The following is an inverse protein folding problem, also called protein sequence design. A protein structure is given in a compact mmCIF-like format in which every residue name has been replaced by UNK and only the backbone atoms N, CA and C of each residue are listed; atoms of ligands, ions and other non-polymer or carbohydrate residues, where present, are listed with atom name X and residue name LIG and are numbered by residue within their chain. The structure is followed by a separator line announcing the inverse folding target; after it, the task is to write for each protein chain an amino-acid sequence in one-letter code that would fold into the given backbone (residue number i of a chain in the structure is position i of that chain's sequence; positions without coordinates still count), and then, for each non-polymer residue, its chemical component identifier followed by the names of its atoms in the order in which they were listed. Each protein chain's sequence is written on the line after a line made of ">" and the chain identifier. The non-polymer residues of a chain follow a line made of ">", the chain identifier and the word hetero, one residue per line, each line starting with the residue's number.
data_IF_200425797629
#
_entry.id   IF_200425797629
#
_cell.length_a   1.000
_cell.length_b   1.000
_cell.length_c   1.000
_cell.angle_alpha   90.00
_cell.angle_beta   90.00
_cell.angle_gamma   90.00
#
_symmetry.space_group_name_H-M   'P 1'
#
loop_
_entity.id
_entity.type
_entity.pdbx_description
1 polymer ?
#
# COMPACT_ATOMS: atom_id res chain seq x y z
N UNK A 1 13.15 24.91 3.61
CA UNK A 1 12.45 23.96 3.74
C UNK A 1 12.59 22.48 2.83
N UNK A 2 13.02 21.41 3.46
CA UNK A 2 12.88 20.58 2.43
C UNK A 2 11.43 19.73 1.51
N UNK A 3 11.78 19.82 0.43
CA UNK A 3 10.61 19.67 -0.22
C UNK A 3 9.76 18.26 -0.16
N UNK A 4 10.73 17.43 0.45
CA UNK A 4 10.04 16.11 0.85
C UNK A 4 9.04 15.60 1.70
N UNK A 5 8.88 16.63 2.93
CA UNK A 5 7.65 16.45 3.62
C UNK A 5 6.34 16.76 3.55
N UNK A 6 5.85 16.63 2.28
CA UNK A 6 4.51 17.27 1.47
C UNK A 6 3.66 16.22 1.56
N UNK A 7 4.26 15.05 1.45
CA UNK A 7 3.80 13.99 1.02
C UNK A 7 3.54 12.81 1.89
N UNK A 8 2.27 12.86 2.80
CA UNK A 8 2.24 11.53 3.93
C UNK A 8 1.14 11.75 4.79
N UNK A 9 -0.06 12.63 4.32
CA UNK A 9 -0.63 12.97 4.47
C UNK A 9 -2.35 12.16 5.28
N UNK A 10 -2.11 11.13 5.20
CA UNK A 10 -3.86 10.27 4.90
C UNK A 10 -3.55 9.06 6.51
N UNK A 11 -3.35 10.00 7.65
CA UNK A 11 -3.04 9.63 8.85
C UNK A 11 -4.80 9.03 9.43
N UNK A 12 -5.49 8.30 8.74
CA UNK A 12 -6.52 7.78 8.93
C UNK A 12 -6.48 6.73 10.18
N UNK A 13 -8.12 6.99 10.81
CA UNK A 13 -8.20 6.31 12.27
C UNK A 13 -9.32 5.11 12.26
N UNK A 14 -9.72 4.39 11.89
CA UNK A 14 -11.07 3.65 12.00
C UNK A 14 -11.28 2.70 12.85
N UNK A 15 -12.08 2.13 13.87
CA UNK A 15 -12.43 1.22 14.50
C UNK A 15 -12.15 0.08 13.52
N UNK A 16 -11.17 -1.05 14.26
CA UNK A 16 -11.27 -2.09 13.91
C UNK A 16 -9.90 -2.11 12.91
N UNK A 17 -9.17 -0.52 12.33
CA UNK A 17 -8.50 -0.85 11.38
C UNK A 17 -7.36 -1.46 11.24
N UNK A 18 -6.82 -2.23 10.31
CA UNK A 18 -5.73 -2.83 10.09
C UNK A 18 -3.94 -1.87 9.15
N UNK A 19 -3.09 -2.20 9.60
CA UNK A 19 -1.99 -0.97 8.85
C UNK A 19 -1.11 -2.19 8.12
N UNK A 20 -0.96 -1.58 6.91
CA UNK A 20 -0.31 -2.63 5.60
C UNK A 20 0.72 -1.72 5.74
N UNK A 21 2.30 -2.40 5.38
CA UNK A 21 3.36 -1.92 5.02
C UNK A 21 4.10 -2.08 3.90
N UNK A 22 3.85 -1.84 2.73
CA UNK A 22 4.05 -2.43 1.37
C UNK A 22 5.84 -1.62 0.79
N UNK A 23 6.77 -2.95 0.56
CA UNK A 23 7.42 -2.69 -0.51
C UNK A 23 7.30 -3.02 -1.92
N UNK A 24 7.91 -2.18 -2.61
CA UNK A 24 7.76 -2.47 -4.32
C UNK A 24 9.14 -3.34 -4.06
N UNK A 25 9.02 -4.14 -4.72
CA UNK A 25 10.44 -5.34 -4.98
C UNK A 25 11.42 -4.51 -6.66
N UNK A 26 11.87 -3.90 -6.39
CA UNK A 26 12.62 -3.48 -7.79
C UNK A 26 14.44 -4.12 -7.64
N UNK A 27 14.96 -5.28 -8.22
CA UNK A 27 15.58 -6.06 -7.82
C UNK A 27 15.47 -7.55 -7.69
N UNK A 28 16.71 -8.33 -6.96
CA UNK A 28 16.86 -9.03 -6.67
C UNK A 28 15.74 -9.41 -4.94
N UNK A 29 14.63 -9.86 -5.11
CA UNK A 29 14.06 -10.36 -3.61
C UNK A 29 15.12 -11.32 -3.28
N UNK A 30 15.59 -11.15 -1.87
CA UNK A 30 16.26 -12.33 -1.06
C UNK A 30 15.18 -13.59 -1.49
N UNK A 31 16.01 -14.81 -2.26
CA UNK A 31 15.71 -16.15 -3.18
C UNK A 31 14.40 -16.63 -2.02
N UNK A 32 15.05 -16.35 -0.80
CA UNK A 32 14.30 -16.67 0.64
C UNK A 32 13.64 -15.13 1.34
N UNK A 33 12.15 -14.71 1.22
CA UNK A 33 11.83 -13.63 2.17
C UNK A 33 11.71 -14.09 3.69
N UNK A 34 12.58 -13.75 4.82
CA UNK A 34 12.34 -14.15 6.30
C UNK A 34 11.24 -14.05 6.86
N UNK A 35 10.10 -15.08 6.25
CA UNK A 35 8.79 -14.77 6.96
C UNK A 35 9.00 -15.12 8.54
N UNK A 36 9.88 -16.15 8.92
CA UNK A 36 10.04 -16.30 10.89
C UNK A 36 10.45 -14.99 11.17
N UNK A 37 11.44 -14.31 10.80
CA UNK A 37 11.70 -13.05 11.53
C UNK A 37 10.43 -12.18 11.62
N UNK A 38 10.01 -11.64 10.39
CA UNK A 38 9.02 -10.70 10.50
C UNK A 38 7.54 -11.15 11.37
N UNK A 39 7.30 -12.87 11.37
CA UNK A 39 6.37 -13.15 12.47
C UNK A 39 6.88 -13.52 13.64
N UNK A 40 7.86 -12.90 14.25
CA UNK A 40 8.70 -13.04 15.60
C UNK A 40 7.88 -11.92 16.48
N UNK A 41 6.96 -10.71 15.91
CA UNK A 41 6.42 -9.65 16.17
C UNK A 41 4.76 -9.74 16.37
N UNK A 42 4.57 -10.25 17.78
CA UNK A 42 3.36 -10.39 18.38
C UNK A 42 2.41 -8.84 17.36
N UNK A 43 1.45 -9.51 17.26
CA UNK A 43 0.50 -8.38 16.64
C UNK A 43 0.61 -8.18 14.68
N UNK A 44 1.57 -9.54 14.31
CA UNK A 44 1.47 -9.04 12.60
C UNK A 44 0.45 -10.06 12.46
N UNK A 45 -0.37 -9.71 11.56
CA UNK A 45 -1.43 -10.81 10.99
C UNK A 45 -1.48 -11.66 10.14
N UNK A 46 -0.81 -10.85 8.91
CA UNK A 46 -0.29 -11.43 7.52
C UNK A 46 1.09 -11.04 6.80
N UNK A 47 1.52 -11.86 6.13
CA UNK A 47 1.87 -11.48 5.08
C UNK A 47 1.65 -11.85 3.62
N UNK A 48 2.07 -10.86 2.83
CA UNK A 48 1.12 -10.87 1.63
C UNK A 48 2.15 -10.64 0.28
N UNK A 49 2.23 -11.33 -0.52
CA UNK A 49 2.72 -11.39 -2.05
C UNK A 49 1.55 -10.62 -2.56
N UNK A 50 1.63 -9.51 -3.10
CA UNK A 50 0.88 -8.81 -3.96
C UNK A 50 1.33 -9.48 -5.86
N UNK A 51 0.62 -9.79 -6.44
CA UNK A 51 1.44 -9.79 -7.66
C UNK A 51 1.40 -8.57 -8.17
N UNK A 52 2.05 -8.55 -9.52
CA UNK A 52 2.58 -7.18 -10.27
C UNK A 52 1.18 -7.40 -11.09
N UNK A 53 0.63 -6.21 -11.84
CA UNK A 53 -0.70 -6.17 -12.24
C UNK A 53 -0.22 -6.60 -13.79
N UNK A 54 -1.60 -7.10 -14.58
CA UNK A 54 -1.16 -7.65 -15.87
C UNK A 54 -0.87 -6.47 -17.00
N UNK A 55 -0.68 -6.74 -18.23
CA UNK A 55 -0.01 -4.99 -19.04
C UNK A 55 -1.24 -4.08 -19.48
N UNK A 56 -2.24 -5.38 -19.64
CA UNK A 56 -3.42 -4.72 -20.65
C UNK A 56 -4.51 -4.34 -19.91
N UNK A 57 -4.37 -3.77 -18.55
CA UNK A 57 -5.09 -2.59 -18.06
C UNK A 57 -4.90 -1.57 -18.91
N UNK A 58 -6.17 -1.16 -19.51
CA UNK A 58 -6.22 -0.23 -19.95
C UNK A 58 -5.08 1.51 -19.71
N UNK A 59 -4.43 2.01 -20.79
CA UNK A 59 -3.67 3.43 -20.24
C UNK A 59 -4.03 3.84 -18.98
N UNK A 60 -3.38 4.19 -18.13
CA UNK A 60 -3.24 4.59 -16.90
C UNK A 60 -1.85 5.54 -16.89
N UNK A 61 -2.19 6.46 -17.32
CA UNK A 61 -0.82 7.02 -17.91
C UNK A 61 0.31 6.08 -18.03
N UNK A 62 1.37 6.87 -19.01
CA UNK A 62 2.78 6.18 -19.15
C UNK A 62 3.31 6.19 -17.78
N UNK A 63 2.89 6.85 -17.07
CA UNK A 63 3.36 6.46 -15.71
C UNK A 63 3.64 5.17 -15.10
N UNK A 64 2.68 4.16 -15.51
CA UNK A 64 2.61 2.88 -15.08
C UNK A 64 2.98 2.03 -15.45
N UNK A 65 4.41 2.34 -15.80
CA UNK A 65 5.87 1.17 -15.68
C UNK A 65 5.50 0.11 -14.55
N UNK A 66 5.48 -1.08 -15.31
CA UNK A 66 5.16 -2.09 -14.26
C UNK A 66 4.92 -1.73 -12.94
N UNK A 67 3.76 -2.01 -12.29
CA UNK A 67 3.70 -2.34 -10.95
C UNK A 67 4.38 -3.31 -10.50
N UNK A 68 5.85 -3.39 -9.96
CA UNK A 68 6.57 -4.37 -9.23
C UNK A 68 5.67 -5.38 -8.35
N UNK A 69 5.95 -6.17 -8.66
CA UNK A 69 5.42 -6.99 -7.09
C UNK A 69 5.37 -7.10 -5.84
N UNK A 70 5.02 -6.21 -5.24
CA UNK A 70 5.09 -5.53 -3.73
C UNK A 70 4.80 -7.04 -2.64
N UNK A 71 5.41 -7.09 -1.79
CA UNK A 71 5.71 -7.85 -0.45
C UNK A 71 5.04 -6.75 0.92
N UNK A 72 3.36 -7.49 1.21
CA UNK A 72 2.78 -6.17 1.97
C UNK A 72 3.24 -7.02 3.78
N UNK A 73 3.47 -6.32 4.56
CA UNK A 73 3.05 -6.81 5.96
C UNK A 73 2.03 -6.21 6.88
N UNK A 74 0.94 -7.19 7.24
CA UNK A 74 -0.28 -6.41 7.76
C UNK A 74 -0.10 -6.57 9.14
N UNK A 75 -0.49 -5.43 10.07
CA UNK A 75 -0.16 -5.65 11.53
C UNK A 75 -1.71 -4.62 12.17
N UNK A 76 -1.78 -5.04 13.21
CA UNK A 76 -2.82 -4.28 14.21
C UNK A 76 -2.38 -2.56 14.92
N UNK A 77 -0.71 -2.40 14.25
CA UNK A 77 -0.69 -1.07 14.09
C UNK A 77 0.52 -0.94 13.43
N UNK A 78 0.69 0.52 12.87
CA UNK A 78 1.46 1.22 11.83
C UNK A 78 2.83 0.77 12.28
N UNK A 79 3.35 1.04 13.36
CA UNK A 79 5.03 0.43 13.81
C UNK A 79 5.22 -0.74 13.52
N UNK A 80 4.37 -1.91 13.92
CA UNK A 80 4.36 -3.27 13.72
C UNK A 80 4.38 -3.97 12.05
N UNK A 81 3.65 -3.40 11.44
CA UNK A 81 3.87 -3.32 10.23
C UNK A 81 5.03 -3.13 9.70
N UNK A 82 5.45 -1.78 10.21
CA UNK A 82 6.91 -1.42 9.71
C UNK A 82 7.67 -2.59 10.19
N UNK A 83 8.02 -2.41 11.22
CA UNK A 83 8.99 -3.21 11.75
C UNK A 83 9.25 -4.63 11.28
N UNK A 84 8.07 -5.66 11.07
CA UNK A 84 7.77 -6.47 10.48
C UNK A 84 8.33 -6.74 9.06
N UNK A 85 7.91 -5.98 8.21
CA UNK A 85 8.23 -5.41 6.43
C UNK A 85 9.96 -5.05 6.75
N UNK A 86 10.72 -4.18 7.38
CA UNK A 86 11.91 -4.21 7.85
C UNK A 86 13.19 -5.62 8.22
N UNK A 87 12.26 -6.65 9.02
CA UNK A 87 12.23 -7.95 9.65
C UNK A 87 12.68 -8.60 8.22
N UNK A 88 11.26 -8.48 7.27
CA UNK A 88 11.21 -9.59 6.23
C UNK A 88 12.25 -8.87 5.06
N UNK A 89 12.45 -8.05 5.02
CA UNK A 89 13.55 -7.56 4.25
C UNK A 89 15.31 -7.42 4.73
N UNK A 90 15.57 -8.43 5.74
CA UNK A 90 16.66 -8.83 6.79
C UNK A 90 17.04 -7.29 7.21
N UNK A 91 16.66 -6.28 7.03
CA UNK A 91 17.02 -5.31 8.08
C UNK A 91 16.68 -5.63 9.73
N UNK A 92 17.54 -7.07 10.04
CA UNK A 92 17.52 -7.19 11.07
C UNK A 92 17.95 -6.47 12.23
N UNK A 93 19.31 -5.89 11.61
CA UNK A 93 20.33 -5.25 12.99
C UNK A 93 20.46 -3.81 12.04
N UNK A 94 19.71 -2.84 12.86
CA UNK A 94 19.74 -1.44 12.50
C UNK A 94 18.88 -0.28 12.82
N UNK A 95 18.49 -0.51 14.22
CA UNK A 95 17.79 0.95 14.81
C UNK A 95 16.71 1.00 14.56
N UNK A 96 15.45 2.18 15.16
CA UNK A 96 14.34 1.99 15.16
C UNK A 96 14.27 2.60 14.18
N UNK A 97 14.65 2.87 12.56
CA UNK A 97 14.58 3.54 11.76
C UNK A 97 14.65 2.14 10.24
N UNK A 98 13.41 2.08 9.63
CA UNK A 98 14.04 1.49 8.44
C UNK A 98 15.40 1.51 7.87
N UNK A 99 16.02 0.99 6.95
CA UNK A 99 16.64 1.43 6.02
C UNK A 99 16.39 2.32 4.88
N UNK A 100 16.88 3.58 5.43
CA UNK A 100 16.57 4.60 4.43
C UNK A 100 15.02 4.34 3.50
N UNK A 101 14.40 3.87 4.32
CA UNK A 101 12.89 4.03 3.46
C UNK A 101 11.94 5.02 3.32
N UNK A 102 11.95 5.71 2.13
CA UNK A 102 11.07 6.56 1.85
C UNK A 102 9.52 6.46 1.44
N UNK A 103 9.20 7.27 2.57
CA UNK A 103 7.48 6.74 2.47
C UNK A 103 7.01 7.87 1.05
N UNK A 104 6.19 6.79 -0.09
CA UNK A 104 6.32 7.53 -1.35
C UNK A 104 4.60 7.62 -1.19
N UNK A 105 4.10 7.01 -0.68
CA UNK A 105 2.31 7.12 -0.69
C UNK A 105 1.71 6.44 0.90
N UNK A 106 0.58 7.04 1.27
CA UNK A 106 -0.52 6.55 1.87
C UNK A 106 -1.75 6.53 1.62
N UNK A 107 -2.58 5.50 1.12
CA UNK A 107 -3.74 5.19 1.30
C UNK A 107 -4.50 4.37 2.05
N UNK A 108 -6.20 4.47 2.11
CA UNK A 108 -6.72 3.39 2.80
C UNK A 108 -7.64 3.16 1.84
N UNK A 109 -8.04 1.67 2.13
CA UNK A 109 -9.16 1.25 1.55
C UNK A 109 -10.14 0.42 2.30
N UNK A 110 -11.67 0.14 2.24
CA UNK A 110 -12.12 -0.96 3.00
C UNK A 110 -13.42 -1.72 1.51
N UNK A 111 -13.01 -2.85 1.93
CA UNK A 111 -14.00 -3.46 0.94
C UNK A 111 -15.23 -4.21 1.82
N UNK A 112 -16.73 -3.39 1.98
CA UNK A 112 -17.77 -4.66 3.01
C UNK A 112 -19.01 -4.06 2.40
N UNK A 113 -19.83 -6.15 2.04
CA UNK A 113 -20.81 -5.87 1.02
C UNK A 113 -20.75 -6.07 -0.29
N UNK A 114 -19.62 -6.01 -0.95
CA UNK A 114 -19.37 -5.59 -2.47
C UNK A 114 -19.52 -4.19 -2.63
N UNK A 115 -19.06 -3.67 -1.43
CA UNK A 115 -19.08 -2.26 -1.87
C UNK A 115 -17.20 -1.85 -1.73
N UNK A 116 -16.62 -1.05 -2.40
CA UNK A 116 -15.79 -0.73 -1.90
C UNK A 116 -15.52 1.37 -1.60
N UNK A 117 -14.83 1.49 -0.47
CA UNK A 117 -14.46 2.62 -0.33
C UNK A 117 -12.96 3.00 -0.03
N UNK A 118 -12.47 4.10 -1.19
CA UNK A 118 -11.01 4.39 -1.10
C UNK A 118 -10.66 5.91 -0.04
N UNK A 119 -10.09 6.01 0.70
CA UNK A 119 -9.36 6.93 0.53
C UNK A 119 -7.89 7.54 0.45
N UNK A 120 -8.10 8.65 -0.28
CA UNK A 120 -6.70 8.73 -0.74
C UNK A 120 -6.33 10.12 -1.35
N UNK A 121 -5.10 10.84 -1.46
CA UNK A 121 -5.25 12.66 -1.78
C UNK A 121 -5.49 12.17 -3.37
N UNK A 122 -6.45 13.22 -4.12
CA UNK A 122 -6.36 12.92 -5.43
C UNK A 122 -7.11 14.49 -5.55
N UNK A 123 -7.08 14.73 -6.63
CA UNK A 123 -8.18 16.16 -7.34
C UNK A 123 -9.04 15.59 -8.22
N UNK A 124 -8.74 14.33 -8.94
CA UNK A 124 -9.64 13.42 -10.01
C UNK A 124 -10.21 12.34 -9.03
N UNK A 125 -11.06 12.58 -8.28
CA UNK A 125 -12.45 11.33 -8.01
C UNK A 125 -12.22 10.34 -8.78
N UNK A 126 -13.43 11.43 -9.92
CA UNK A 126 -13.82 10.64 -10.87
C UNK A 126 -12.68 9.46 -11.64
N UNK A 127 -11.61 9.70 -12.48
CA UNK A 127 -10.41 8.94 -12.79
C UNK A 127 -10.53 7.94 -11.68
N UNK A 128 -10.18 8.04 -10.64
CA UNK A 128 -9.83 7.01 -9.48
C UNK A 128 -10.82 6.41 -9.06
N UNK A 129 -11.75 6.82 -9.03
CA UNK A 129 -13.20 5.77 -8.91
C UNK A 129 -13.38 4.73 -10.33
N UNK A 130 -13.67 5.24 -11.49
CA UNK A 130 -14.02 4.50 -12.76
C UNK A 130 -12.68 3.29 -12.33
N UNK A 131 -11.26 3.78 -12.52
CA UNK A 131 -10.22 3.04 -12.52
C UNK A 131 -9.95 2.23 -11.31
N UNK A 132 -10.57 2.47 -9.84
CA UNK A 132 -10.57 1.39 -8.96
C UNK A 132 -11.85 0.53 -9.34
N UNK A 133 -12.52 0.81 -9.72
CA UNK A 133 -13.67 0.22 -9.95
C UNK A 133 -13.74 -1.08 -11.26
N UNK A 134 -13.38 -0.88 -12.19
CA UNK A 134 -12.39 -1.74 -13.17
C UNK A 134 -11.32 -2.58 -12.34
N UNK A 135 -10.34 -2.34 -11.95
CA UNK A 135 -9.16 -3.39 -10.95
C UNK A 135 -10.17 -3.99 -9.72
N UNK A 136 -10.87 -3.44 -9.35
CA UNK A 136 -11.82 -4.27 -8.47
C UNK A 136 -13.34 -5.45 -9.02
N UNK A 137 -13.33 -5.16 -10.62
CA UNK A 137 -13.86 -6.12 -11.06
C UNK A 137 -15.65 -5.38 -10.62
N UNK A 138 -15.87 -4.10 -10.21
CA UNK A 138 -16.95 -3.98 -10.14
C UNK A 138 -17.58 -2.70 -11.02
N UNK A 139 -19.08 -1.99 -10.78
CA UNK A 139 -19.61 -1.61 -11.36
C UNK A 139 -19.31 0.29 -10.56
N UNK A 140 -18.94 0.99 -11.15
CA UNK A 140 -18.44 2.35 -10.51
C UNK A 140 -19.41 2.94 -9.49
N UNK A 141 -20.91 2.58 -9.63
CA UNK A 141 -21.85 2.86 -8.30
C UNK A 141 -21.63 2.19 -7.05
N UNK A 142 -20.23 1.29 -7.03
CA UNK A 142 -20.07 0.16 -5.86
C UNK A 142 -18.97 1.05 -5.37
N UNK A 143 -18.28 1.95 -5.93
CA UNK A 143 -17.01 2.37 -5.72
C UNK A 143 -17.25 3.84 -5.03
N UNK A 144 -16.72 3.79 -3.85
CA UNK A 144 -16.73 5.33 -3.33
C UNK A 144 -14.97 6.02 -3.24
N UNK A 145 -14.81 7.03 -3.70
CA UNK A 145 -13.66 7.79 -3.49
C UNK A 145 -13.54 8.50 -2.31
N UNK A 146 -12.82 8.82 -1.54
CA UNK A 146 -13.05 9.97 -0.61
C UNK A 146 -11.29 10.88 -0.42
N UNK A 147 -11.42 12.23 -0.67
CA UNK A 147 -10.53 12.62 -0.92
C UNK A 147 -10.33 12.68 0.84
N UNK A 148 -8.50 12.97 1.00
CA UNK A 148 -7.94 12.65 2.30
C UNK A 148 -6.25 13.25 1.83
N UNK A 149 -6.80 15.00 1.74
CA UNK A 149 -5.72 15.68 1.75
C UNK A 149 -5.59 15.77 0.08
N UNK A 150 -4.48 17.26 0.25
CA UNK A 150 -4.30 17.72 -1.48
C UNK A 150 -3.21 16.58 -2.57
N UNK A 151 -4.10 16.63 -3.51
CA UNK A 151 -3.70 15.64 -4.46
C UNK A 151 -2.34 15.75 -4.92
N UNK A 152 -1.72 14.61 -5.99
CA UNK A 152 -0.97 15.00 -7.03
C UNK A 152 -1.65 14.19 -8.40
N UNK A 153 -1.32 14.96 -9.53
CA UNK A 153 -1.75 14.42 -10.76
C UNK A 153 -1.03 13.27 -11.49
N UNK A 154 -0.42 12.58 -9.98
CA UNK A 154 -0.15 11.07 -10.54
C UNK A 154 -1.19 10.25 -10.89
N UNK A 155 -1.00 9.18 -12.21
CA UNK A 155 -2.20 8.03 -11.91
C UNK A 155 -2.40 7.41 -10.92
N UNK A 156 -2.93 6.27 -11.44
CA UNK A 156 -3.16 5.45 -10.55
C UNK A 156 -1.50 4.69 -10.00
N UNK A 157 -0.97 4.99 -8.33
CA UNK A 157 0.05 4.57 -7.70
C UNK A 157 0.01 3.05 -7.17
N UNK A 158 1.35 2.38 -7.53
CA UNK A 158 1.43 0.87 -6.95
C UNK A 158 0.60 1.14 -5.62
N UNK A 159 0.48 1.72 -4.42
CA UNK A 159 -0.38 1.72 -3.01
C UNK A 159 -1.67 1.65 -3.62
N UNK A 160 -2.45 1.93 -4.19
CA UNK A 160 -3.71 2.42 -4.59
C UNK A 160 -3.80 0.58 -5.04
N UNK A 161 -3.13 -0.22 -6.04
CA UNK A 161 -3.09 -1.42 -5.86
C UNK A 161 -3.14 -2.80 -4.68
N UNK A 162 -2.44 -2.21 -4.12
CA UNK A 162 -1.84 -2.87 -3.11
C UNK A 162 -3.30 -2.81 -2.18
N UNK A 163 -3.86 -1.32 -1.26
CA UNK A 163 -4.86 -1.12 -0.95
C UNK A 163 -6.46 -1.89 -1.40
N UNK A 164 -6.76 -2.54 -2.52
CA UNK A 164 -7.23 -2.82 -3.26
C UNK A 164 -7.18 -4.34 -2.66
N UNK A 165 -6.19 -4.69 -3.33
CA UNK A 165 -6.44 -6.27 -2.57
C UNK A 165 -6.26 -6.63 -1.50
N UNK A 166 -5.38 -5.61 -0.54
CA UNK A 166 -5.62 -6.09 0.81
C UNK A 166 -7.45 -5.92 1.54
N UNK A 167 -8.01 -5.15 1.01
CA UNK A 167 -9.36 -4.76 1.36
C UNK A 167 -10.50 -5.68 1.20
N UNK A 168 -9.92 -6.32 -0.22
CA UNK A 168 -10.89 -7.45 -0.79
C UNK A 168 -10.35 -8.33 0.70
N UNK A 169 -8.81 -8.75 0.63
CA UNK A 169 -8.70 -10.13 1.48
C UNK A 169 -9.09 -9.67 3.13
N UNK A 170 -9.58 -8.68 3.13
CA UNK A 170 -9.04 -8.20 5.07
C UNK A 170 -10.56 -7.84 5.37
N UNK A 171 -11.61 -7.94 4.27
CA UNK A 171 -12.98 -7.71 4.47
C UNK A 171 -13.40 -8.29 5.89
N UNK A 172 -14.29 -7.08 6.95
CA UNK A 172 -14.63 -5.97 6.42
C UNK A 172 -13.63 -4.96 7.07
N UNK A 173 -12.67 -4.93 7.40
CA UNK A 173 -11.75 -4.39 8.05
C UNK A 173 -11.37 -3.18 7.04
N UNK A 174 -11.29 -2.05 7.64
CA UNK A 174 -10.60 -1.13 6.97
C UNK A 174 -8.99 -1.19 6.99
N UNK A 175 -8.38 -0.98 5.88
CA UNK A 175 -7.21 -1.29 5.65
C UNK A 175 -6.30 -0.04 5.58
N UNK A 176 -5.06 0.60 6.29
CA UNK A 176 -4.37 1.96 6.04
C UNK A 176 -3.29 1.21 5.20
N UNK A 177 -2.77 1.61 4.06
CA UNK A 177 -1.45 1.28 3.32
C UNK A 177 -0.51 2.40 3.66
N UNK A 178 0.69 1.74 4.11
CA UNK A 178 1.97 2.54 3.50
C UNK A 178 2.95 1.96 3.06
N UNK A 179 3.59 2.77 1.76
CA UNK A 179 4.26 2.34 0.80
C UNK A 179 5.70 2.85 0.80
N UNK A 180 6.45 2.31 0.95
CA UNK A 180 8.12 2.26 1.24
C UNK A 180 8.45 2.28 -0.24
N UNK A 181 9.67 3.12 -0.27
CA UNK A 181 10.92 2.89 -1.51
C UNK A 181 11.32 2.47 -1.16
N UNK A 182 12.30 1.27 -1.54
CA UNK A 182 13.70 0.66 -1.18
C UNK A 182 14.24 1.64 -1.70
N UNK A 183 15.79 2.58 -0.86
CA UNK A 183 16.90 2.96 -1.48
C UNK A 183 17.63 1.60 -1.82
N UNK A 184 18.46 2.20 -3.07
CA UNK A 184 19.12 0.80 -3.32
C UNK A 184 20.77 1.52 -2.09
N UNK A 185 21.52 0.17 -1.27
CA UNK A 185 22.71 0.76 -1.13
C UNK A 185 23.85 1.20 -2.22
N UNK A 186 23.89 2.29 -2.03
CA UNK A 186 25.39 2.25 -2.81
C UNK A 186 26.50 1.83 -2.80
#
# INVERSE_FOLDING_TARGET
>A
MSPGALRARCGLRFPGMLYAAVASVVGAVPSEPDLAAARQHAGIIQVLAIAAMPSDAPTLSDALVETPPAIAVVARGAALACKGLAGLLGAASASSAPPAEELVERCAAQWRNGHLRLWLPTWDVAFYRAAAAQLAGLPERRVEVCTAGTGSEAGIAPGIVAALALARSLSPAPVQVARYRLLSAA
#
